data_IF_943232572074
#
_entry.id   IF_943232572074
#
_cell.length_a   1.000
_cell.length_b   1.000
_cell.length_c   1.000
_cell.angle_alpha   90.00
_cell.angle_beta   90.00
_cell.angle_gamma   90.00
#
_symmetry.space_group_name_H-M   'P 1'
#
loop_
_entity.id
_entity.type
_entity.pdbx_description
1 polymer ?
#
# COMPACT_ATOMS: atom_id res chain seq x y z
N UNK A 1 49.06 -28.50 -58.68
CA UNK A 1 49.29 -28.52 -57.37
C UNK A 1 49.15 -30.44 -57.36
N UNK A 2 50.35 -30.73 -56.54
CA UNK A 2 50.18 -32.02 -55.72
C UNK A 2 49.57 -32.21 -54.39
N UNK A 3 48.48 -33.04 -54.02
CA UNK A 3 47.49 -33.20 -52.96
C UNK A 3 48.76 -33.82 -51.98
N UNK A 4 48.50 -32.37 -50.48
CA UNK A 4 49.97 -33.19 -49.53
C UNK A 4 49.43 -34.08 -49.24
N UNK A 5 48.70 -34.85 -49.28
CA UNK A 5 48.32 -36.45 -48.29
C UNK A 5 48.38 -37.67 -49.40
N UNK A 6 47.94 -37.83 -50.48
CA UNK A 6 47.81 -38.61 -51.28
C UNK A 6 48.48 -38.51 -52.59
N UNK A 7 49.39 -37.13 -52.53
CA UNK A 7 50.25 -37.09 -54.17
C UNK A 7 49.42 -36.97 -55.41
N UNK A 8 48.34 -37.17 -55.43
CA UNK A 8 47.82 -36.88 -56.80
C UNK A 8 47.31 -35.67 -57.29
N UNK A 9 47.52 -35.19 -58.49
CA UNK A 9 47.49 -34.39 -59.56
C UNK A 9 46.08 -33.45 -59.06
N UNK A 10 45.89 -32.38 -58.89
CA UNK A 10 45.02 -31.46 -58.68
C UNK A 10 45.05 -30.08 -58.91
N UNK A 11 43.85 -29.51 -59.92
CA UNK A 11 43.81 -28.69 -60.06
C UNK A 11 44.44 -27.41 -59.38
N UNK A 12 45.23 -26.62 -59.83
CA UNK A 12 45.89 -25.00 -59.20
C UNK A 12 44.63 -24.54 -58.69
N UNK A 13 44.85 -23.59 -57.12
CA UNK A 13 43.54 -23.40 -56.42
C UNK A 13 42.86 -24.32 -55.69
N UNK A 14 42.71 -25.45 -55.34
CA UNK A 14 41.67 -26.45 -55.27
C UNK A 14 41.56 -26.48 -54.02
N UNK A 15 40.43 -26.21 -53.16
CA UNK A 15 40.54 -26.29 -51.47
C UNK A 15 40.89 -27.82 -50.97
N UNK A 16 40.05 -28.70 -51.40
CA UNK A 16 39.97 -30.00 -50.90
C UNK A 16 40.25 -30.74 -52.92
N UNK A 17 41.19 -31.95 -52.24
CA UNK A 17 41.54 -33.06 -53.12
C UNK A 17 40.46 -33.88 -53.43
N UNK A 18 40.64 -33.69 -54.68
CA UNK A 18 39.30 -34.67 -55.39
C UNK A 18 39.67 -36.25 -55.26
N UNK A 19 40.96 -36.48 -55.24
CA UNK A 19 41.15 -38.23 -54.97
C UNK A 19 40.84 -38.71 -53.54
N UNK A 20 41.21 -37.49 -52.37
CA UNK A 20 41.15 -38.13 -51.16
C UNK A 20 40.25 -37.67 -50.00
N UNK A 21 39.68 -36.19 -50.57
CA UNK A 21 39.09 -35.32 -49.68
C UNK A 21 39.55 -34.54 -48.73
N UNK A 22 40.96 -34.23 -48.60
CA UNK A 22 41.70 -33.73 -47.39
C UNK A 22 41.44 -32.36 -48.24
N UNK A 23 41.54 -31.34 -47.43
CA UNK A 23 41.71 -29.78 -47.54
C UNK A 23 42.71 -29.39 -47.66
N UNK A 24 43.51 -28.80 -48.72
CA UNK A 24 44.69 -28.44 -49.21
C UNK A 24 45.24 -27.06 -48.73
N UNK A 25 44.29 -26.44 -48.08
CA UNK A 25 44.33 -25.10 -47.33
C UNK A 25 44.44 -25.52 -45.69
N UNK A 26 44.84 -24.95 -45.15
CA UNK A 26 44.80 -25.21 -43.26
C UNK A 26 43.29 -24.18 -42.83
N UNK A 27 42.28 -25.28 -42.66
CA UNK A 27 41.28 -24.61 -42.41
C UNK A 27 41.64 -24.34 -40.70
N UNK A 28 41.66 -23.04 -40.60
CA UNK A 28 41.77 -22.81 -39.04
C UNK A 28 40.80 -22.70 -38.36
N UNK A 29 40.21 -24.18 -37.67
CA UNK A 29 39.00 -24.18 -37.07
C UNK A 29 39.16 -23.28 -35.93
N UNK A 30 38.23 -22.04 -35.85
CA UNK A 30 37.45 -21.40 -34.94
C UNK A 30 37.11 -22.16 -33.81
N UNK A 31 37.86 -22.19 -32.50
CA UNK A 31 37.30 -23.12 -31.47
C UNK A 31 35.99 -22.47 -31.19
N UNK A 32 34.89 -22.98 -31.35
CA UNK A 32 33.59 -22.66 -30.89
C UNK A 32 33.36 -23.29 -29.45
N UNK A 33 32.69 -22.32 -28.82
CA UNK A 33 32.51 -22.55 -27.50
C UNK A 33 31.56 -23.39 -27.31
N UNK A 34 31.74 -24.27 -26.09
CA UNK A 34 30.67 -24.85 -25.78
C UNK A 34 28.60 -24.60 -25.98
N UNK A 35 28.35 -25.60 -26.09
CA UNK A 35 26.71 -25.18 -26.58
C UNK A 35 26.51 -24.23 -24.70
N UNK A 36 25.88 -23.27 -24.76
CA UNK A 36 25.25 -22.69 -23.41
C UNK A 36 25.99 -21.99 -22.80
N UNK A 37 27.43 -21.76 -23.45
CA UNK A 37 28.12 -21.13 -22.32
C UNK A 37 28.34 -19.69 -22.93
N UNK A 38 27.22 -18.81 -24.21
CA UNK A 38 27.20 -17.41 -24.16
C UNK A 38 28.15 -17.43 -25.48
N UNK A 39 27.61 -16.10 -26.20
CA UNK A 39 28.69 -15.73 -27.55
C UNK A 39 28.68 -13.74 -27.14
N UNK A 40 30.26 -13.61 -27.96
CA UNK A 40 29.87 -12.39 -28.04
C UNK A 40 29.90 -11.72 -29.65
N UNK A 41 29.35 -10.29 -29.81
CA UNK A 41 29.47 -9.90 -31.42
C UNK A 41 29.59 -8.42 -31.38
N UNK A 42 29.96 -7.74 -32.10
CA UNK A 42 30.39 -6.52 -32.32
C UNK A 42 28.99 -6.24 -32.78
N UNK A 43 28.76 -5.22 -32.22
CA UNK A 43 27.28 -4.29 -32.77
C UNK A 43 27.94 -3.12 -34.00
N UNK A 44 26.94 -2.73 -35.17
CA UNK A 44 26.90 -1.66 -35.64
C UNK A 44 28.11 -0.30 -35.43
N UNK A 45 27.22 0.12 -33.88
CA UNK A 45 27.99 1.32 -33.73
C UNK A 45 29.58 0.96 -33.23
N UNK A 46 30.30 0.44 -33.42
CA UNK A 46 31.59 0.11 -32.83
C UNK A 46 31.62 -0.90 -31.25
N UNK A 47 30.82 -0.85 -30.63
CA UNK A 47 30.38 -1.63 -29.42
C UNK A 47 30.48 -3.23 -29.15
N UNK A 48 30.95 -3.94 -27.75
CA UNK A 48 30.48 -5.45 -28.05
C UNK A 48 29.67 -5.38 -27.24
N UNK A 49 28.58 -6.74 -27.40
CA UNK A 49 28.03 -7.21 -26.65
C UNK A 49 28.45 -8.56 -26.31
N UNK A 50 27.27 -8.59 -25.18
CA UNK A 50 26.89 -10.34 -24.71
C UNK A 50 25.90 -10.82 -24.54
N UNK A 51 26.22 -12.11 -25.25
CA UNK A 51 24.31 -12.78 -25.36
C UNK A 51 24.76 -14.33 -24.62
N UNK A 52 23.46 -14.34 -23.85
CA UNK A 52 23.06 -15.62 -23.75
C UNK A 52 22.27 -16.43 -23.90
N UNK A 53 21.62 -17.51 -24.26
CA UNK A 53 20.54 -18.25 -24.41
C UNK A 53 19.72 -18.81 -23.26
N UNK A 54 18.81 -18.86 -23.13
CA UNK A 54 17.92 -18.67 -21.15
C UNK A 54 16.99 -19.98 -21.71
N UNK A 55 16.53 -20.32 -22.77
CA UNK A 55 16.03 -21.34 -22.84
C UNK A 55 15.28 -21.28 -23.99
N UNK A 56 14.24 -22.09 -24.67
CA UNK A 56 13.37 -21.37 -25.90
C UNK A 56 12.01 -22.15 -25.61
N UNK A 57 10.87 -20.98 -26.21
CA UNK A 57 9.83 -20.95 -26.05
C UNK A 57 9.01 -20.99 -27.41
N UNK A 58 7.82 -22.33 -27.12
CA UNK A 58 7.24 -22.95 -28.33
C UNK A 58 6.13 -22.18 -28.28
N UNK A 59 6.12 -21.59 -29.59
CA UNK A 59 4.87 -21.03 -29.63
C UNK A 59 3.87 -21.51 -30.04
N UNK A 60 2.03 -20.88 -29.98
CA UNK A 60 1.07 -21.64 -30.18
C UNK A 60 0.82 -22.56 -31.93
N UNK A 61 1.65 -21.86 -33.06
CA UNK A 61 2.08 -22.23 -33.93
C UNK A 61 2.92 -23.85 -34.02
N UNK A 62 3.97 -24.06 -33.39
CA UNK A 62 4.83 -24.95 -32.81
C UNK A 62 6.23 -24.54 -32.99
N UNK A 63 6.72 -23.16 -33.67
CA UNK A 63 7.82 -22.65 -34.12
C UNK A 63 8.20 -22.41 -32.98
N UNK A 64 9.59 -22.33 -32.50
CA UNK A 64 10.25 -22.79 -31.38
C UNK A 64 10.96 -21.15 -31.18
N UNK A 65 11.23 -20.57 -31.02
CA UNK A 65 12.09 -19.31 -30.53
C UNK A 65 12.79 -19.19 -29.58
N UNK A 66 13.61 -19.00 -29.79
CA UNK A 66 15.26 -18.80 -28.49
C UNK A 66 15.05 -17.30 -27.59
N UNK A 67 14.67 -17.91 -26.23
CA UNK A 67 14.94 -17.16 -25.47
C UNK A 67 16.69 -16.52 -24.91
N UNK A 68 16.78 -15.19 -25.38
CA UNK A 68 18.30 -14.38 -25.05
C UNK A 68 18.45 -13.69 -24.15
N UNK A 69 19.16 -13.33 -23.40
CA UNK A 69 19.72 -11.32 -22.97
C UNK A 69 20.95 -11.70 -23.14
N UNK A 70 21.09 -10.22 -23.85
CA UNK A 70 21.93 -9.74 -23.90
C UNK A 70 22.15 -8.05 -23.27
N UNK A 71 23.53 -7.78 -22.82
CA UNK A 71 24.00 -7.09 -22.05
C UNK A 71 25.01 -6.09 -23.28
N UNK A 72 24.94 -4.52 -23.43
CA UNK A 72 25.13 -3.96 -24.66
C UNK A 72 25.96 -3.14 -23.60
N UNK A 73 27.30 -2.28 -24.87
CA UNK A 73 28.47 -1.07 -24.53
C UNK A 73 29.72 -1.49 -24.01
N UNK A 74 30.31 -2.83 -24.02
CA UNK A 74 31.36 -3.22 -23.88
C UNK A 74 32.13 -2.48 -25.05
N UNK A 75 33.34 -1.49 -24.05
CA UNK A 75 34.38 -1.42 -25.09
C UNK A 75 35.26 -2.44 -25.92
N UNK A 76 35.64 -3.39 -25.35
CA UNK A 76 36.24 -4.70 -25.77
C UNK A 76 35.64 -5.87 -25.72
N UNK A 77 35.79 -6.70 -26.34
CA UNK A 77 35.95 -8.28 -26.48
C UNK A 77 35.97 -8.81 -25.53
N UNK A 78 37.24 -8.70 -24.58
CA UNK A 78 37.21 -9.25 -23.40
C UNK A 78 36.32 -8.99 -22.08
N UNK A 79 36.35 -7.30 -22.13
CA UNK A 79 34.82 -7.21 -20.95
C UNK A 79 33.55 -7.71 -21.13
N UNK A 80 33.11 -7.82 -22.48
CA UNK A 80 31.77 -8.45 -23.44
C UNK A 80 32.27 -9.94 -22.73
N UNK A 81 32.84 -10.77 -23.10
CA UNK A 81 33.84 -12.31 -22.29
C UNK A 81 33.30 -12.45 -21.04
N UNK A 82 34.18 -11.51 -19.97
CA UNK A 82 34.35 -11.54 -18.89
C UNK A 82 32.52 -11.09 -18.22
N UNK A 83 31.58 -10.94 -18.63
CA UNK A 83 30.31 -10.43 -18.47
C UNK A 83 29.21 -11.53 -18.80
N UNK A 84 29.81 -12.57 -19.54
CA UNK A 84 28.78 -13.77 -19.80
C UNK A 84 28.66 -14.75 -18.31
N UNK A 85 29.42 -15.08 -17.66
CA UNK A 85 28.98 -15.92 -16.31
C UNK A 85 27.80 -15.18 -15.30
N UNK A 86 28.30 -14.02 -15.32
CA UNK A 86 27.29 -12.95 -14.14
C UNK A 86 25.95 -12.98 -14.93
N UNK A 87 25.95 -12.57 -16.32
CA UNK A 87 24.46 -12.88 -17.18
C UNK A 87 23.90 -14.10 -16.90
N UNK A 88 24.28 -15.21 -16.60
CA UNK A 88 23.85 -16.34 -16.12
C UNK A 88 23.59 -16.58 -14.80
N UNK A 89 24.49 -16.72 -14.10
CA UNK A 89 24.17 -16.55 -12.59
C UNK A 89 23.12 -15.16 -11.85
N UNK A 90 23.07 -14.39 -12.70
CA UNK A 90 21.95 -13.31 -12.53
C UNK A 90 20.40 -14.24 -13.08
N UNK A 91 20.69 -15.14 -13.88
CA UNK A 91 19.16 -16.16 -13.92
C UNK A 91 19.18 -16.96 -12.67
N UNK A 92 19.60 -17.75 -12.57
CA UNK A 92 20.30 -18.29 -11.86
C UNK A 92 19.65 -17.98 -10.05
N UNK A 93 20.05 -16.90 -9.83
CA UNK A 93 19.44 -15.46 -8.62
C UNK A 93 17.80 -15.60 -8.22
N UNK A 94 18.01 -15.47 -9.88
CA UNK A 94 16.06 -15.34 -9.97
C UNK A 94 15.25 -15.98 -10.04
N UNK A 95 15.92 -17.16 -10.42
CA UNK A 95 14.86 -18.59 -10.21
C UNK A 95 14.95 -19.20 -9.16
N UNK A 96 15.53 -19.24 -7.96
CA UNK A 96 15.31 -19.10 -6.55
C UNK A 96 15.03 -17.76 -5.90
N UNK A 97 14.20 -17.06 -6.00
CA UNK A 97 13.68 -15.93 -5.42
C UNK A 97 12.72 -16.77 -4.95
N UNK A 98 12.55 -16.57 -3.25
CA UNK A 98 11.55 -17.23 -2.71
C UNK A 98 10.42 -15.77 -2.70
N UNK A 99 9.36 -16.41 -2.22
CA UNK A 99 8.01 -14.93 -2.17
C UNK A 99 8.23 -14.13 -1.02
N UNK A 100 8.81 -14.42 0.22
CA UNK A 100 9.94 -13.93 1.25
C UNK A 100 11.22 -12.79 0.86
N UNK A 101 11.84 -13.02 -0.10
CA UNK A 101 12.66 -12.99 -0.94
C UNK A 101 12.43 -11.32 -1.92
N UNK A 102 11.07 -11.66 -2.15
CA UNK A 102 10.54 -10.58 -3.48
C UNK A 102 9.83 -9.33 -2.50
N UNK A 103 9.05 -9.74 -1.26
CA UNK A 103 8.67 -9.07 -0.32
C UNK A 103 9.82 -8.35 -0.08
N UNK A 104 11.02 -8.53 0.92
CA UNK A 104 12.31 -7.78 1.12
C UNK A 104 12.94 -6.97 -0.06
N UNK A 105 12.61 -7.19 -0.95
CA UNK A 105 13.59 -6.53 -1.87
C UNK A 105 12.31 -5.58 -2.37
N UNK A 106 10.90 -5.55 -2.30
CA UNK A 106 9.64 -4.84 -3.01
C UNK A 106 9.78 -3.67 -1.38
N UNK A 107 10.14 -3.96 -0.42
CA UNK A 107 9.39 -3.03 0.73
C UNK A 107 10.15 -1.86 0.54
N UNK A 108 11.64 -1.60 0.78
CA UNK A 108 12.68 -0.47 0.60
C UNK A 108 11.77 0.07 -0.34
N UNK A 109 11.47 0.11 -1.78
CA UNK A 109 11.22 0.82 -2.69
C UNK A 109 9.82 1.53 -2.68
N UNK A 110 9.09 0.70 -1.59
CA UNK A 110 7.80 1.18 -2.29
C UNK A 110 7.86 2.50 -0.91
N UNK A 111 7.20 3.71 -1.08
CA UNK A 111 6.77 5.02 -1.04
C UNK A 111 5.90 5.00 -0.24
N UNK A 112 5.71 5.09 0.41
CA UNK A 112 3.95 5.18 1.45
C UNK A 112 4.35 6.06 2.96
N UNK A 113 3.48 6.33 3.20
CA UNK A 113 3.57 6.54 4.69
C UNK A 113 3.83 5.80 5.90
N UNK A 114 4.32 5.95 7.12
CA UNK A 114 4.44 4.84 8.10
C UNK A 114 3.21 3.54 8.17
N UNK A 115 2.21 4.47 8.40
CA UNK A 115 0.88 4.16 8.97
C UNK A 115 0.33 2.79 7.85
N UNK A 116 0.66 3.41 6.53
CA UNK A 116 0.57 2.25 5.53
C UNK A 116 1.26 1.19 5.48
N UNK A 117 2.43 1.51 5.64
CA UNK A 117 3.53 0.66 5.50
C UNK A 117 3.47 -0.60 6.83
N UNK A 118 3.02 -0.35 7.96
CA UNK A 118 3.03 -0.83 9.27
C UNK A 118 1.32 -1.75 8.96
N UNK A 119 0.35 -1.19 8.11
CA UNK A 119 -1.22 -2.13 7.70
C UNK A 119 -0.52 -3.49 6.42
N UNK A 120 0.79 -3.18 5.85
CA UNK A 120 1.10 -3.98 4.88
C UNK A 120 1.74 -5.00 5.45
N UNK A 121 3.19 -4.28 6.35
CA UNK A 121 4.10 -5.64 6.90
C UNK A 121 2.80 -6.46 8.27
N UNK A 122 1.78 -5.63 8.76
CA UNK A 122 0.97 -6.72 9.39
C UNK A 122 0.23 -7.60 8.52
N UNK A 123 -0.76 -7.33 7.37
CA UNK A 123 -1.05 -8.21 6.63
C UNK A 123 0.17 -8.92 5.76
N UNK A 124 1.03 -8.88 5.51
CA UNK A 124 2.12 -9.81 4.55
C UNK A 124 2.12 -10.84 5.34
N UNK A 125 2.28 -10.74 6.82
CA UNK A 125 2.60 -12.39 7.63
C UNK A 125 1.21 -13.05 7.39
N UNK A 126 0.49 -12.72 7.46
CA UNK A 126 -0.28 -14.29 7.01
C UNK A 126 -0.22 -15.23 5.56
N UNK A 127 0.64 -14.67 4.87
CA UNK A 127 1.57 -15.37 3.85
C UNK A 127 2.88 -16.03 4.18
N UNK A 128 2.82 -15.70 5.57
CA UNK A 128 4.37 -17.06 6.24
C UNK A 128 4.38 -18.33 5.75
N UNK A 129 3.30 -19.11 5.31
CA UNK A 129 3.49 -20.37 4.88
C UNK A 129 3.83 -20.54 3.51
N UNK A 130 4.31 -19.34 2.48
CA UNK A 130 4.74 -19.22 1.21
C UNK A 130 6.19 -18.92 1.21
N UNK A 131 6.59 -18.43 2.38
CA UNK A 131 7.96 -17.46 2.61
C UNK A 131 9.19 -18.33 2.18
N UNK A 132 9.05 -19.53 2.25
CA UNK A 132 10.08 -19.95 1.96
C UNK A 132 9.85 -20.76 0.55
N UNK A 133 9.01 -20.50 -0.01
CA UNK A 133 8.34 -21.05 -1.38
C UNK A 133 9.01 -20.33 -2.77
N UNK A 134 9.41 -20.88 -4.00
CA UNK A 134 9.94 -20.11 -5.43
C UNK A 134 9.04 -19.75 -5.70
N UNK A 135 8.95 -17.86 -5.75
CA UNK A 135 7.98 -17.45 -6.54
C UNK A 135 7.65 -18.12 -8.28
N UNK A 136 8.47 -18.86 -8.32
CA UNK A 136 7.71 -19.59 -9.64
C UNK A 136 7.39 -20.49 -9.22
N UNK A 137 6.78 -21.19 -8.05
CA UNK A 137 6.50 -22.11 -7.54
C UNK A 137 4.76 -22.02 -7.06
N UNK A 138 4.77 -20.32 -6.45
CA UNK A 138 3.62 -20.18 -5.86
C UNK A 138 2.38 -19.90 -7.05
N UNK A 139 1.10 -20.75 -7.28
CA UNK A 139 0.15 -20.27 -7.46
C UNK A 139 -1.09 -19.65 -7.24
N UNK A 140 -2.14 -19.48 -7.87
CA UNK A 140 -3.47 -18.57 -6.95
C UNK A 140 -4.27 -19.10 -5.76
N UNK A 141 -4.13 -20.79 -6.40
CA UNK A 141 -4.91 -21.13 -5.03
C UNK A 141 -3.83 -20.86 -3.68
N UNK A 142 -2.67 -21.27 -3.87
CA UNK A 142 -1.63 -20.67 -2.56
C UNK A 142 -2.10 -19.65 -1.90
N UNK A 143 -1.87 -18.76 -2.86
CA UNK A 143 -2.11 -17.38 -2.21
C UNK A 143 -4.01 -16.97 -2.04
N UNK A 144 -4.54 -17.40 -2.32
CA UNK A 144 -6.01 -17.51 -2.22
C UNK A 144 -6.47 -18.10 -0.44
N UNK A 145 -5.81 -19.34 -0.43
CA UNK A 145 -5.54 -20.05 0.93
C UNK A 145 -5.07 -19.52 1.62
N UNK A 146 -4.46 -18.68 1.62
CA UNK A 146 -3.47 -17.52 2.84
C UNK A 146 -4.42 -16.58 3.10
N UNK A 147 -5.30 -16.03 2.08
CA UNK A 147 -6.29 -15.40 2.36
C UNK A 147 -7.39 -15.64 2.94
N UNK A 148 -8.34 -17.20 2.84
CA UNK A 148 -8.92 -17.63 3.30
C UNK A 148 -8.99 -18.11 4.78
N UNK A 149 -7.92 -18.43 5.08
CA UNK A 149 -7.14 -19.22 6.43
C UNK A 149 -7.09 -17.75 7.44
N UNK A 150 -7.35 -16.48 6.51
CA UNK A 150 -6.52 -15.32 7.28
C UNK A 150 -7.43 -15.37 8.41
N UNK A 151 -7.61 -15.35 10.27
CA UNK A 151 -8.24 -15.09 10.77
C UNK A 151 -9.19 -13.74 11.62
N UNK A 152 -8.44 -12.59 10.65
CA UNK A 152 -8.45 -11.29 10.50
C UNK A 152 -10.09 -11.12 9.62
N UNK A 153 -10.51 -9.74 10.01
CA UNK A 153 -11.68 -9.48 8.88
C UNK A 153 -11.22 -9.20 7.62
N UNK A 154 -12.21 -8.74 6.86
CA UNK A 154 -12.20 -8.44 5.22
C UNK A 154 -11.52 -7.10 5.08
N UNK A 155 -11.22 -6.37 5.89
CA UNK A 155 -9.96 -5.09 5.26
C UNK A 155 -8.51 -5.56 5.67
N UNK A 156 -8.43 -6.54 6.36
CA UNK A 156 -6.45 -7.23 6.68
C UNK A 156 -6.91 -8.11 5.14
N UNK A 157 -7.84 -8.85 5.24
CA UNK A 157 -8.05 -9.91 4.07
C UNK A 157 -7.10 -8.71 2.44
N UNK A 158 -8.04 -7.47 2.35
CA UNK A 158 -7.83 -6.19 1.10
C UNK A 158 -6.52 -5.90 1.42
N UNK A 159 -5.64 -5.64 2.45
CA UNK A 159 -4.29 -5.25 2.47
C UNK A 159 -3.40 -5.99 2.58
N UNK A 160 -3.95 -7.58 2.71
CA UNK A 160 -2.91 -8.94 1.84
C UNK A 160 -3.10 -8.81 0.18
N UNK A 161 -3.93 -8.56 -0.19
CA UNK A 161 -4.39 -8.37 -1.42
C UNK A 161 -3.70 -7.61 -2.05
N UNK A 162 -4.03 -6.17 -1.53
CA UNK A 162 -3.23 -4.92 -2.13
C UNK A 162 -1.49 -5.15 -1.89
N UNK A 163 -1.02 -5.92 -0.50
CA UNK A 163 0.58 -5.84 -0.33
C UNK A 163 0.94 -6.85 -1.73
N UNK A 164 0.31 -7.71 -2.17
CA UNK A 164 0.62 -8.87 -2.84
C UNK A 164 0.41 -8.65 -4.27
N UNK A 165 -0.52 -7.71 -4.85
CA UNK A 165 -0.16 -6.98 -6.05
C UNK A 165 0.81 -5.83 -6.34
N UNK A 166 0.93 -5.75 -5.04
CA UNK A 166 2.39 -4.42 -5.40
C UNK A 166 3.88 -5.39 -5.43
N UNK A 167 3.89 -6.24 -4.75
CA UNK A 167 4.67 -6.75 -4.91
C UNK A 167 5.12 -7.51 -6.17
N UNK A 168 4.29 -8.00 -7.01
CA UNK A 168 3.84 -8.54 -8.01
C UNK A 168 4.03 -7.20 -9.00
N UNK A 169 3.59 -6.19 -9.15
CA UNK A 169 3.50 -4.77 -9.54
C UNK A 169 5.38 -4.68 -9.98
N UNK A 170 5.95 -4.68 -8.57
CA UNK A 170 7.48 -4.43 -8.67
C UNK A 170 8.44 -5.25 -9.15
N UNK A 171 8.26 -6.94 -9.18
CA UNK A 171 8.25 -8.08 -9.70
C UNK A 171 8.50 -7.80 -11.10
N UNK A 172 7.06 -7.68 -11.49
CA UNK A 172 7.31 -8.03 -12.89
C UNK A 172 7.88 -7.00 -14.46
N UNK A 173 8.44 -5.96 -13.72
CA UNK A 173 9.04 -5.21 -15.09
C UNK A 173 10.61 -5.44 -14.73
N UNK A 174 10.75 -5.85 -13.55
CA UNK A 174 12.37 -6.81 -13.15
C UNK A 174 12.26 -7.72 -13.33
N UNK A 175 11.36 -8.61 -14.13
CA UNK A 175 11.62 -9.97 -14.35
C UNK A 175 12.31 -10.88 -13.19
N UNK A 176 11.47 -10.57 -12.17
CA UNK A 176 11.55 -11.25 -10.96
C UNK A 176 10.49 -12.28 -11.12
N UNK A 177 9.64 -12.25 -11.84
CA UNK A 177 8.13 -12.98 -11.83
C UNK A 177 8.77 -13.75 -13.35
N UNK A 178 8.54 -15.60 -13.38
CA UNK A 178 8.73 -15.91 -14.28
C UNK A 178 7.81 -15.93 -15.78
N UNK A 179 6.46 -15.78 -15.45
CA UNK A 179 5.62 -15.83 -16.11
C UNK A 179 4.63 -14.58 -16.64
N UNK A 180 4.92 -13.38 -16.00
CA UNK A 180 5.11 -11.54 -16.22
C UNK A 180 3.78 -11.82 -15.74
N UNK A 181 3.22 -12.52 -14.85
CA UNK A 181 2.02 -12.24 -14.16
C UNK A 181 1.18 -11.83 -13.87
N UNK A 182 0.49 -11.06 -12.88
CA UNK A 182 0.46 -10.46 -11.38
C UNK A 182 -0.74 -11.21 -10.60
N UNK A 183 -0.66 -12.40 -10.07
CA UNK A 183 -1.42 -13.53 -9.50
C UNK A 183 -2.44 -12.84 -8.49
N UNK A 184 -2.14 -11.89 -8.05
CA UNK A 184 -3.25 -11.10 -6.80
C UNK A 184 -4.39 -10.07 -7.59
N UNK A 185 -4.50 -10.21 -8.93
CA UNK A 185 -5.39 -9.76 -9.37
C UNK A 185 -6.26 -11.15 -9.38
N UNK A 186 -6.37 -12.09 -9.41
CA UNK A 186 -7.34 -13.18 -9.01
C UNK A 186 -8.02 -13.49 -7.74
N UNK A 187 -7.17 -12.68 -7.10
CA UNK A 187 -7.77 -12.98 -5.69
C UNK A 187 -9.11 -12.34 -5.20
N UNK A 188 -9.81 -13.07 -4.52
CA UNK A 188 -11.17 -12.86 -4.40
C UNK A 188 -10.85 -12.35 -2.31
N UNK A 189 -11.70 -11.80 -1.93
CA UNK A 189 -12.12 -11.46 -0.80
C UNK A 189 -13.58 -11.37 -0.12
N UNK A 190 -13.22 -12.49 0.34
CA UNK A 190 -15.02 -12.72 1.37
C UNK A 190 -14.20 -12.11 2.46
N UNK A 191 -16.09 -11.52 3.19
CA UNK A 191 -16.03 -11.47 4.64
C UNK A 191 -17.28 -10.06 4.78
N UNK A 192 -17.56 -9.52 5.94
CA UNK A 192 -18.85 -8.63 5.87
C UNK A 192 -17.40 -7.67 6.22
N UNK A 193 -18.23 -6.64 5.76
CA UNK A 193 -17.30 -5.05 6.22
C UNK A 193 -17.44 -4.51 7.38
N UNK A 194 -16.43 -4.04 8.33
CA UNK A 194 -16.63 -3.69 9.21
C UNK A 194 -17.53 -2.91 9.74
N UNK A 195 -18.60 -3.10 10.56
CA UNK A 195 -19.76 -2.64 11.35
C UNK A 195 -19.41 -1.46 11.34
N UNK A 196 -20.39 0.02 10.89
CA UNK A 196 -20.21 1.41 11.64
C UNK A 196 -20.47 1.32 12.63
N UNK A 197 -19.76 2.52 12.72
CA UNK A 197 -19.34 3.14 14.26
C UNK A 197 -20.65 3.85 14.75
N UNK A 198 -21.14 3.91 15.44
CA UNK A 198 -22.34 4.68 15.83
C UNK A 198 -21.98 6.11 16.22
N UNK A 199 -23.15 7.24 15.76
CA UNK A 199 -22.99 7.84 16.30
C UNK A 199 -23.82 8.43 17.76
N UNK A 200 -23.14 9.53 18.97
CA UNK A 200 -23.94 10.06 19.76
C UNK A 200 -25.20 10.01 19.74
N UNK A 201 -26.30 9.51 20.56
CA UNK A 201 -27.84 10.03 20.22
C UNK A 201 -27.80 11.07 21.21
N UNK A 202 -28.63 12.44 20.97
CA UNK A 202 -29.20 13.56 21.50
C UNK A 202 -29.16 13.17 23.21
N UNK A 203 -29.82 12.26 23.38
CA UNK A 203 -29.94 12.08 24.98
C UNK A 203 -27.82 12.10 25.79
N UNK A 204 -27.19 11.45 24.77
CA UNK A 204 -25.92 11.29 24.99
C UNK A 204 -24.81 12.22 25.07
N UNK A 205 -25.35 13.42 23.68
CA UNK A 205 -24.33 14.58 23.73
C UNK A 205 -25.12 15.56 25.35
N UNK A 206 -26.21 15.01 25.19
CA UNK A 206 -26.46 16.28 26.50
C UNK A 206 -26.20 15.81 27.32
N UNK A 207 -25.98 14.25 28.04
CA UNK A 207 -25.06 13.82 28.84
C UNK A 207 -24.28 14.40 29.14
N UNK A 208 -22.95 14.37 28.26
CA UNK A 208 -21.57 15.25 27.55
C UNK A 208 -21.58 16.51 28.01
N UNK A 209 -22.83 17.60 27.66
CA UNK A 209 -22.86 18.32 28.12
C UNK A 209 -22.73 18.79 29.57
N UNK A 210 -23.60 18.21 30.04
CA UNK A 210 -24.25 18.58 31.36
C UNK A 210 -22.82 17.81 32.34
N UNK A 211 -21.84 16.91 31.51
CA UNK A 211 -20.86 16.62 32.47
C UNK A 211 -19.19 17.58 32.46
N UNK A 212 -19.73 18.79 31.68
CA UNK A 212 -18.73 19.44 31.33
C UNK A 212 -18.28 20.83 32.19
N UNK A 213 -17.68 20.63 32.64
CA UNK A 213 -16.66 21.43 33.89
C UNK A 213 -16.72 20.51 35.20
N UNK A 214 -17.47 19.46 35.22
CA UNK A 214 -17.68 18.38 36.14
C UNK A 214 -16.71 17.26 35.99
N UNK A 215 -16.83 16.46 34.49
CA UNK A 215 -16.04 15.61 34.75
C UNK A 215 -14.57 15.78 33.99
N UNK A 216 -13.68 15.31 34.27
CA UNK A 216 -12.30 16.03 33.50
C UNK A 216 -12.04 15.77 31.86
N UNK A 217 -11.96 16.45 31.26
CA UNK A 217 -12.06 15.86 29.84
C UNK A 217 -13.24 15.82 28.85
N UNK A 218 -14.58 16.29 29.66
CA UNK A 218 -15.39 16.15 29.41
C UNK A 218 -16.08 16.91 28.20
N UNK A 219 -15.56 18.36 28.11
CA UNK A 219 -14.96 19.16 27.70
C UNK A 219 -14.32 19.00 26.05
N UNK A 220 -13.56 18.26 26.26
CA UNK A 220 -12.89 18.00 25.09
C UNK A 220 -13.71 16.91 24.25
N UNK A 221 -14.19 16.10 24.91
CA UNK A 221 -15.22 15.02 24.44
C UNK A 221 -16.10 15.96 23.49
N UNK A 222 -17.33 16.78 24.01
CA UNK A 222 -17.92 17.89 23.57
C UNK A 222 -17.71 18.81 22.59
N UNK A 223 -16.26 19.32 23.00
CA UNK A 223 -15.78 19.83 21.55
C UNK A 223 -15.29 19.12 20.07
N UNK A 224 -14.62 18.01 20.04
CA UNK A 224 -14.66 16.67 19.74
C UNK A 224 -15.87 16.47 18.21
N UNK A 225 -17.02 16.56 19.11
CA UNK A 225 -18.26 16.46 18.41
C UNK A 225 -18.98 17.46 17.71
N UNK A 226 -18.83 18.71 17.90
CA UNK A 226 -19.04 19.76 17.22
C UNK A 226 -17.60 20.61 16.39
N UNK A 227 -16.53 20.12 16.52
CA UNK A 227 -15.57 20.45 15.32
C UNK A 227 -15.17 19.49 14.23
N UNK A 228 -15.62 18.19 14.68
CA UNK A 228 -16.09 17.47 13.48
C UNK A 228 -14.58 16.97 13.00
N UNK A 229 -13.02 17.09 13.42
CA UNK A 229 -11.67 16.69 13.19
C UNK A 229 -12.22 15.21 13.41
N UNK A 230 -10.62 14.70 12.43
CA UNK A 230 -10.23 13.64 13.10
C UNK A 230 -9.42 13.20 14.28
N UNK A 231 -9.64 12.06 15.33
CA UNK A 231 -9.07 12.24 16.54
C UNK A 231 -7.49 12.72 16.71
N UNK A 232 -7.33 11.88 15.59
CA UNK A 232 -5.69 12.43 15.78
C UNK A 232 -5.48 14.18 15.18
N UNK A 233 -5.89 14.56 14.22
CA UNK A 233 -5.90 16.10 14.07
C UNK A 233 -6.39 17.09 14.77
N UNK A 234 -7.54 16.70 15.63
CA UNK A 234 -8.05 17.65 16.83
C UNK A 234 -6.92 17.44 17.95
N UNK A 235 -6.32 16.41 18.54
CA UNK A 235 -5.15 16.48 19.54
C UNK A 235 -3.68 16.81 19.06
N UNK A 236 -4.02 17.62 17.66
CA UNK A 236 -2.43 18.08 16.91
C UNK A 236 -2.64 19.19 16.87
N UNK A 237 -4.00 19.84 17.13
CA UNK A 237 -4.40 21.48 16.85
C UNK A 237 -3.44 22.22 17.72
N UNK A 238 -2.71 23.01 17.75
CA UNK A 238 -1.79 24.07 18.61
C UNK A 238 -3.36 25.41 18.44
N UNK A 239 -2.83 25.89 19.66
CA UNK A 239 -3.08 27.22 20.14
C UNK A 239 -2.80 28.20 18.89
N UNK A 240 -2.13 28.55 17.77
CA UNK A 240 -1.52 28.83 17.01
C UNK A 240 -3.12 28.82 15.93
N UNK A 241 -3.50 27.62 15.81
CA UNK A 241 -4.46 27.19 14.62
C UNK A 241 -5.57 28.20 15.17
N UNK A 242 -6.06 28.54 16.24
CA UNK A 242 -7.14 29.20 16.56
C UNK A 242 -7.34 30.66 17.00
N UNK A 243 -8.06 31.19 15.52
CA UNK A 243 -8.78 32.29 15.45
C UNK A 243 -9.77 32.89 16.38
N UNK A 244 -9.24 33.77 17.35
CA UNK A 244 -10.47 33.98 18.28
C UNK A 244 -11.33 34.91 17.57
N UNK A 245 -10.62 36.10 16.53
CA UNK A 245 -11.05 36.69 15.80
C UNK A 245 -12.38 36.34 15.36
N UNK A 246 -11.94 35.39 14.33
CA UNK A 246 -12.92 34.85 13.08
C UNK A 246 -13.76 33.30 13.89
N UNK A 247 -13.78 33.12 15.01
CA UNK A 247 -14.14 32.22 15.73
C UNK A 247 -13.78 30.21 14.73
N UNK A 248 -12.34 30.43 14.16
CA UNK A 248 -12.58 29.29 13.74
C UNK A 248 -10.58 28.77 14.04
N UNK A 249 -10.70 27.79 13.43
CA UNK A 249 -9.44 26.46 13.85
C UNK A 249 -8.76 26.46 12.05
N UNK A 250 -7.79 26.62 11.88
CA UNK A 250 -7.04 25.67 11.07
C UNK A 250 -6.37 24.42 11.64
N UNK A 251 -6.73 23.36 10.92
CA UNK A 251 -5.84 21.94 11.12
C UNK A 251 -6.36 20.74 9.72
N UNK A 252 -5.78 19.75 10.55
CA UNK A 252 -5.68 18.70 9.60
C UNK A 252 -4.43 18.31 8.57
N UNK A 253 -4.42 16.95 8.38
CA UNK A 253 -2.97 16.39 8.08
C UNK A 253 -2.81 14.99 7.02
N UNK A 254 -4.10 15.09 7.24
CA UNK A 254 -4.03 12.88 6.55
C UNK A 254 -4.11 13.22 5.16
N UNK A 255 -4.88 13.82 4.72
CA UNK A 255 -5.56 14.33 3.24
C UNK A 255 -5.07 15.08 2.59
N UNK A 256 -4.70 15.01 1.37
CA UNK A 256 -4.41 16.96 0.49
C UNK A 256 -5.96 17.88 0.63
N UNK A 257 -6.93 16.89 0.43
CA UNK A 257 -8.42 18.17 0.58
C UNK A 257 -8.47 18.47 2.44
N UNK A 258 -8.26 17.50 3.23
CA UNK A 258 -8.04 17.68 4.55
C UNK A 258 -6.81 18.25 5.48
N UNK A 259 -5.92 18.89 4.54
CA UNK A 259 -4.42 19.67 5.10
C UNK A 259 -4.95 20.92 5.09
N UNK A 260 -4.76 21.95 6.08
CA UNK A 260 -5.20 23.44 6.81
C UNK A 260 -5.95 23.76 6.13
N UNK A 261 -7.56 22.96 6.66
CA UNK A 261 -8.83 23.14 6.29
C UNK A 261 -9.30 24.44 7.45
N UNK A 262 -10.43 25.03 7.32
CA UNK A 262 -10.66 25.62 8.08
C UNK A 262 -11.96 25.26 8.74
N UNK A 263 -11.92 25.33 9.84
CA UNK A 263 -13.23 24.67 10.79
C UNK A 263 -14.19 25.89 11.79
N UNK A 264 -14.93 26.10 11.67
CA UNK A 264 -15.86 27.08 12.05
C UNK A 264 -16.08 26.72 13.69
N UNK A 265 -16.17 26.95 14.23
CA UNK A 265 -16.08 27.15 16.39
C UNK A 265 -17.50 27.39 16.34
N UNK A 266 -18.41 26.23 16.75
CA UNK A 266 -19.52 26.23 17.42
C UNK A 266 -19.78 26.91 18.36
N UNK A 267 -21.00 28.41 18.52
CA UNK A 267 -21.62 29.23 19.80
C UNK A 267 -22.16 27.51 20.80
N UNK A 268 -22.44 26.93 20.40
CA UNK A 268 -22.18 25.85 21.54
C UNK A 268 -20.86 25.45 22.56
N UNK A 269 -19.85 25.67 22.13
CA UNK A 269 -18.12 25.10 22.24
C UNK A 269 -17.17 26.13 22.31
N UNK A 270 -17.70 27.53 21.83
CA UNK A 270 -17.10 28.44 21.65
C UNK A 270 -16.33 29.03 22.86
N UNK A 271 -16.67 29.01 24.19
CA UNK A 271 -15.85 29.18 25.48
C UNK A 271 -15.45 28.30 25.63
N UNK A 272 -15.52 26.60 25.60
CA UNK A 272 -14.93 26.08 26.27
C UNK A 272 -13.53 26.04 24.70
N UNK A 273 -12.99 26.53 23.78
CA UNK A 273 -12.17 26.63 22.98
C UNK A 273 -11.61 27.73 23.37
N UNK A 274 -12.33 28.61 23.98
CA UNK A 274 -11.40 30.22 24.68
C UNK A 274 -10.90 29.69 25.43
N UNK A 275 -11.18 28.93 26.30
CA UNK A 275 -10.64 28.33 28.13
C UNK A 275 -9.67 27.54 27.52
N UNK A 276 -9.92 26.64 26.80
CA UNK A 276 -8.63 25.80 26.29
C UNK A 276 -7.51 26.23 25.75
N UNK A 277 -8.06 27.03 24.92
CA UNK A 277 -6.18 28.25 24.85
C UNK A 277 -5.66 29.28 25.67
N UNK A 278 -6.57 29.89 26.70
CA UNK A 278 -6.20 30.64 27.79
C UNK A 278 -5.51 31.95 26.76
N UNK A 279 -4.48 32.59 27.87
CA UNK A 279 -3.43 33.37 27.06
C UNK A 279 -2.61 32.98 26.34
N UNK A 280 -2.40 31.53 26.21
CA UNK A 280 -1.57 30.87 25.61
C UNK A 280 -1.10 30.82 24.00
N UNK A 281 0.01 31.20 23.69
CA UNK A 281 0.67 31.46 22.15
C UNK A 281 0.98 30.69 21.56
N UNK A 282 1.33 29.61 21.83
CA UNK A 282 1.55 28.44 21.24
C UNK A 282 1.33 27.33 22.37
N UNK A 283 1.92 26.00 21.48
CA UNK A 283 1.35 24.65 22.20
C UNK A 283 -0.16 23.44 22.12
N UNK A 284 -0.27 22.64 22.41
CA UNK A 284 -1.21 21.78 22.15
C UNK A 284 -2.93 22.43 22.65
N UNK A 285 -3.77 23.00 22.52
CA UNK A 285 -4.39 23.67 22.52
C UNK A 285 -5.64 22.61 23.08
N UNK A 286 -5.48 21.38 23.22
CA UNK A 286 -6.36 20.17 23.76
C UNK A 286 -5.08 19.46 24.09
N UNK A 287 -4.74 19.93 25.89
CA UNK A 287 -3.06 19.47 26.01
C UNK A 287 -3.51 18.53 27.55
N UNK A 288 -2.98 17.66 28.02
CA UNK A 288 -2.82 17.16 29.46
C UNK A 288 -2.84 17.98 30.59
N UNK A 289 -2.95 17.35 31.64
CA UNK A 289 -2.51 17.87 33.08
C UNK A 289 -1.10 18.55 33.04
N UNK A 290 -0.26 18.48 32.39
CA UNK A 290 0.91 18.71 32.37
C UNK A 290 0.99 20.04 31.00
N UNK A 291 0.38 19.85 30.17
CA UNK A 291 0.20 21.10 29.12
C UNK A 291 1.01 20.37 27.96
N UNK A 292 0.97 18.74 27.95
CA UNK A 292 1.75 18.32 26.51
C UNK A 292 0.41 18.22 25.46
N UNK A 293 0.74 17.74 24.54
CA UNK A 293 0.18 17.39 23.36
C UNK A 293 0.04 15.63 23.62
N UNK A 294 -1.32 15.61 23.29
CA UNK A 294 -1.97 13.86 24.00
C UNK A 294 -1.47 13.17 22.62
N UNK A 295 -1.13 12.05 22.65
CA UNK A 295 -0.97 10.94 22.10
C UNK A 295 -2.58 10.70 21.92
N UNK A 296 -2.99 10.00 20.76
CA UNK A 296 -4.20 9.04 20.37
C UNK A 296 -4.78 7.92 21.66
N UNK A 297 -3.52 7.20 21.49
CA UNK A 297 -3.91 5.89 22.61
C UNK A 297 -3.80 6.96 24.18
N UNK A 298 -2.92 7.62 24.52
CA UNK A 298 -3.21 7.75 25.79
C UNK A 298 -4.48 9.03 26.28
N UNK A 299 -4.95 9.74 25.33
CA UNK A 299 -6.34 10.28 25.33
C UNK A 299 -7.28 9.40 25.28
N UNK A 300 -7.43 8.29 24.16
CA UNK A 300 -8.51 7.29 24.57
C UNK A 300 -9.01 6.77 25.68
N UNK A 301 -7.33 6.16 26.35
CA UNK A 301 -7.56 5.15 27.56
C UNK A 301 -7.24 6.18 28.58
N UNK A 302 -6.85 7.20 28.78
CA UNK A 302 -7.16 8.10 29.95
C UNK A 302 -8.16 9.13 30.24
N UNK A 303 -8.62 9.96 29.11
CA UNK A 303 -9.58 10.94 28.90
C UNK A 303 -10.91 10.60 28.61
N UNK A 304 -11.12 10.07 26.78
CA UNK A 304 -12.02 9.70 26.66
C UNK A 304 -12.92 8.81 26.89
N UNK A 305 -12.62 7.61 27.34
CA UNK A 305 -13.65 6.40 28.28
C UNK A 305 -13.77 7.23 29.51
N UNK A 306 -12.70 7.07 30.31
CA UNK A 306 -13.48 7.55 31.56
C UNK A 306 -14.53 9.25 31.30
N UNK A 307 -14.20 9.64 31.11
CA UNK A 307 -15.04 11.01 31.10
C UNK A 307 -16.33 10.54 30.08
N UNK A 308 -16.70 9.38 29.31
CA UNK A 308 -17.90 8.81 29.10
C UNK A 308 -18.60 8.14 30.12
N UNK A 309 -17.99 7.49 30.95
CA UNK A 309 -18.01 6.39 31.98
C UNK A 309 -18.43 7.32 33.25
N UNK A 310 -17.90 8.76 33.71
CA UNK A 310 -18.12 9.54 34.35
C UNK A 310 -19.22 10.11 33.79
N UNK A 311 -19.80 10.55 32.52
CA UNK A 311 -21.17 10.95 32.13
C UNK A 311 -22.29 10.44 32.05
N UNK A 312 -21.88 8.71 32.62
CA UNK A 312 -23.22 7.93 32.96
C UNK A 312 -23.69 7.19 31.07
N UNK A 313 -22.57 7.44 30.31
CA UNK A 313 -22.97 6.94 28.99
C UNK A 313 -22.15 5.18 28.75
N UNK A 314 -23.29 4.23 28.77
CA UNK A 314 -23.13 2.97 28.63
C UNK A 314 -22.25 2.89 27.42
N UNK A 315 -20.91 2.02 27.30
CA UNK A 315 -20.13 1.99 26.37
C UNK A 315 -19.26 0.36 26.22
N UNK A 316 -20.14 -0.84 26.08
CA UNK A 316 -19.31 -2.14 26.14
C UNK A 316 -18.49 -2.04 25.33
N UNK A 317 -17.73 -3.19 25.47
CA UNK A 317 -16.89 -4.17 24.55
C UNK A 317 -17.91 -4.98 23.84
N UNK A 318 -17.65 -4.38 22.37
CA UNK A 318 -18.66 -5.29 21.16
C UNK A 318 -17.51 -5.98 20.73
N UNK A 319 -17.71 -7.26 20.32
CA UNK A 319 -17.39 -7.76 19.37
C UNK A 319 -17.79 -7.59 17.58
N UNK A 320 -16.23 -7.33 17.07
CA UNK A 320 -16.90 -6.80 15.46
C UNK A 320 -16.21 -7.59 14.66
N UNK A 321 -16.58 -7.82 13.13
CA UNK A 321 -16.34 -8.74 12.40
C UNK A 321 -14.93 -9.23 12.33
N UNK A 322 -14.46 -10.45 12.27
CA UNK A 322 -12.68 -11.12 12.36
C UNK A 322 -12.30 -11.05 13.81
N UNK A 323 -13.52 -11.23 14.81
CA UNK A 323 -13.08 -11.30 16.62
C UNK A 323 -12.12 -10.04 17.07
N UNK A 324 -12.54 -9.20 16.71
CA UNK A 324 -11.46 -7.87 17.02
C UNK A 324 -12.98 -7.59 18.29
N UNK A 325 -12.46 -7.33 19.36
CA UNK A 325 -13.26 -6.67 20.31
C UNK A 325 -12.88 -4.91 21.15
N UNK A 326 -13.84 -4.24 20.72
CA UNK A 326 -13.83 -2.75 20.74
C UNK A 326 -15.12 -2.45 21.60
N UNK A 327 -14.82 -0.92 22.13
CA UNK A 327 -15.62 -0.43 22.44
C UNK A 327 -16.87 0.36 21.88
N UNK A 328 -18.23 0.61 21.70
CA UNK A 328 -19.18 0.79 20.94
C UNK A 328 -19.04 2.29 20.20
N UNK A 329 -19.07 2.99 21.47
CA UNK A 329 -17.93 4.93 21.16
C UNK A 329 -16.19 4.44 21.39
N UNK A 330 -15.86 5.46 20.42
CA UNK A 330 -14.05 5.38 20.27
C UNK A 330 -14.54 7.22 19.80
N UNK A 331 -13.22 8.21 20.22
CA UNK A 331 -12.82 9.22 19.78
C UNK A 331 -13.66 9.67 18.05
N UNK A 332 -13.14 8.45 17.31
CA UNK A 332 -14.01 8.53 16.12
C UNK A 332 -15.97 8.53 16.02
N UNK A 333 -16.53 8.28 16.88
CA UNK A 333 -17.59 8.82 17.21
C UNK A 333 -18.58 9.98 17.22
N UNK A 334 -17.60 10.87 18.13
CA UNK A 334 -17.44 12.44 17.80
C UNK A 334 -17.75 12.69 16.72
N UNK A 335 -16.80 12.10 15.55
CA UNK A 335 -17.08 12.68 14.60
C UNK A 335 -17.98 12.00 13.13
N UNK A 336 -18.21 10.84 13.71
CA UNK A 336 -19.75 10.54 12.79
C UNK A 336 -21.02 11.14 13.44
N UNK A 337 -20.73 11.40 14.97
CA UNK A 337 -21.88 12.70 15.62
C UNK A 337 -21.89 13.84 14.84
N UNK A 338 -20.94 14.77 14.44
CA UNK A 338 -21.12 15.74 13.65
C UNK A 338 -21.76 15.28 12.30
N UNK A 339 -20.89 14.34 11.27
CA UNK A 339 -21.20 14.23 10.54
C UNK A 339 -22.91 13.80 10.22
N UNK A 340 -23.38 12.99 11.21
CA UNK A 340 -25.17 12.86 11.36
C UNK A 340 -25.79 14.08 11.97
N UNK A 341 -25.41 14.95 12.68
CA UNK A 341 -26.18 16.36 13.35
C UNK A 341 -25.98 17.19 11.87
N UNK A 342 -24.11 17.55 11.16
CA UNK A 342 -24.78 18.56 10.22
C UNK A 342 -25.35 17.97 9.13
N UNK A 343 -25.93 16.46 8.53
CA UNK A 343 -27.29 15.83 8.03
C UNK A 343 -28.33 15.95 7.89
N UNK A 344 -28.40 16.39 9.26
CA UNK A 344 -30.18 16.49 10.07
C UNK A 344 -30.55 18.03 9.95
N UNK A 345 -29.46 19.02 9.75
CA UNK A 345 -29.33 20.31 9.41
C UNK A 345 -29.78 20.37 7.96
N UNK A 346 -29.43 19.16 7.25
CA UNK A 346 -29.27 19.06 5.77
C UNK A 346 -28.30 20.49 5.18
N UNK A 347 -27.69 20.17 6.29
CA UNK A 347 -25.58 21.49 5.46
C UNK A 347 -25.49 21.05 3.80
N UNK A 348 -25.15 21.75 2.98
CA UNK A 348 -25.09 21.24 1.91
C UNK A 348 -23.55 20.73 1.45
N UNK A 349 -23.63 19.63 0.85
CA UNK A 349 -22.74 18.13 0.57
C UNK A 349 -21.41 19.17 0.79
N UNK A 350 -20.89 20.10 -0.63
CA UNK A 350 -19.81 20.86 -0.50
C UNK A 350 -19.30 21.26 1.13
N UNK A 351 -20.10 22.03 1.38
CA UNK A 351 -19.58 22.45 2.87
C UNK A 351 -19.17 21.44 3.72
N UNK A 352 -20.30 20.51 3.73
CA UNK A 352 -19.99 18.95 4.93
C UNK A 352 -18.66 18.67 4.08
N UNK A 353 -18.37 18.54 3.20
CA UNK A 353 -16.94 17.88 2.48
C UNK A 353 -15.55 18.77 3.24
N UNK A 354 -15.70 20.17 2.80
CA UNK A 354 -15.01 21.06 3.25
C UNK A 354 -14.93 21.18 5.03
N UNK A 355 -15.76 21.03 5.42
CA UNK A 355 -15.10 20.89 6.97
C UNK A 355 -14.77 19.83 7.70
N UNK A 356 -15.44 18.68 7.28
CA UNK A 356 -15.16 17.33 7.84
C UNK A 356 -13.73 16.77 6.99
N UNK A 357 -13.68 17.56 5.27
CA UNK A 357 -11.93 17.25 5.25
C UNK A 357 -12.00 16.28 4.05
N UNK A 358 -12.80 15.65 3.90
CA UNK A 358 -13.34 14.53 2.47
C UNK A 358 -12.98 14.88 1.22
N UNK A 359 -12.90 13.91 0.34
CA UNK A 359 -12.29 14.40 -1.33
C UNK A 359 -13.74 13.57 -2.17
N UNK A 360 -14.44 12.76 -1.29
CA UNK A 360 -15.19 12.05 -1.93
C UNK A 360 -16.62 12.26 -1.12
N UNK A 361 -17.76 12.21 -1.53
CA UNK A 361 -19.42 12.25 -0.56
C UNK A 361 -19.14 10.80 -0.54
N UNK A 362 -19.19 9.45 -0.85
CA UNK A 362 -19.11 8.21 -0.17
C UNK A 362 -18.51 8.33 0.90
N UNK A 363 -17.37 9.18 0.82
CA UNK A 363 -16.69 9.04 2.34
C UNK A 363 -17.39 9.59 3.53
N UNK A 364 -18.28 10.36 3.02
CA UNK A 364 -18.89 11.48 4.01
C UNK A 364 -20.54 10.90 4.35
N UNK A 365 -21.00 9.82 3.48
CA UNK A 365 -22.51 9.20 3.94
C UNK A 365 -21.62 7.82 4.12
N UNK A 366 -20.76 7.29 4.17
CA UNK A 366 -20.16 6.23 5.56
C UNK A 366 -20.58 6.74 6.83
N UNK A 367 -20.31 7.99 7.13
CA UNK A 367 -20.08 8.63 8.47
C UNK A 367 -21.57 9.14 9.11
N UNK A 368 -22.63 8.55 8.30
CA UNK A 368 -23.97 9.25 8.40
C UNK A 368 -24.91 8.00 9.06
N UNK A 369 -25.52 8.20 10.18
CA UNK A 369 -26.87 7.26 10.39
C UNK A 369 -27.86 7.69 9.37
N UNK A 370 -28.52 6.37 9.44
CA UNK A 370 -29.55 6.49 8.59
C UNK A 370 -30.72 7.00 10.05
N UNK A 371 -31.61 8.01 9.64
CA UNK A 371 -32.73 8.51 10.20
C UNK A 371 -34.06 8.43 10.16
N UNK A 372 -34.47 7.84 10.82
CA UNK A 372 -35.88 7.03 10.82
C UNK A 372 -37.16 8.27 10.28
N UNK A 373 -37.13 9.52 11.13
CA UNK A 373 -37.57 10.46 11.00
C UNK A 373 -36.81 11.41 9.58
N UNK A 374 -36.31 11.02 9.26
CA UNK A 374 -35.54 12.06 7.85
C UNK A 374 -36.62 10.81 6.52
N UNK A 375 -36.71 9.97 7.05
CA UNK A 375 -37.39 9.11 5.76
C UNK A 375 -38.77 8.91 5.98
N UNK A 376 -39.42 9.09 7.24
CA UNK A 376 -40.65 9.39 7.83
C UNK A 376 -41.04 10.90 7.17
N UNK A 377 -40.38 11.75 6.86
CA UNK A 377 -41.00 12.75 6.17
C UNK A 377 -40.97 12.92 4.57
N UNK A 378 -40.13 12.03 4.30
CA UNK A 378 -40.33 12.07 2.98
C UNK A 378 -41.69 10.78 2.84
N UNK A 379 -41.44 9.98 3.16
CA UNK A 379 -43.08 9.03 3.34
C UNK A 379 -44.56 9.79 3.49
N UNK A 380 -44.36 10.37 4.81
CA UNK A 380 -45.43 11.35 4.99
C UNK A 380 -46.06 12.26 4.05
N UNK A 381 -45.26 12.73 3.08
CA UNK A 381 -45.18 14.07 2.14
C UNK A 381 -45.46 13.54 0.89
N UNK A 382 -45.52 12.55 0.58
CA UNK A 382 -46.15 11.23 -0.17
C UNK A 382 -47.53 11.45 -0.72
#
# INVERSE_FOLDING_TARGET
MQCKKCGAQIPDGSRFCCACGKPQTPVTRRKKRGNGQGYVFKAANGTWRARVTLGYIIQPDGSVHRKTRTKCGFATKKEALAALPDLKKAQEKRRDLTFRGLYDAWLPTHKADESTLGCYRAAIKYFSPLWAMKISDVDVDDLQDCIDECPRGKRTKENMRAACGLMYKYGIPRRLIPENLNLAQFLTVKGEAAAHRPSFTDIEIEKIRQAVGVVPYADYVYCMVYLGFRPSEFLALDVQNYSRAQHCLVGGAKTAAGKGRTVTVSPKIQRLVDRAAGDRSSGALFCDESGNAWTLRAFTDRAFYPALEAAGIDNPIVEVAGGVKRHKYTPHSCRHTFATLAKRIKAPEKDMLELIGHTDISMTRYYQDVDLDDLRRITDAL
#
